data_IF_240318930670
#
_entry.id   IF_240318930670
#
_cell.length_a   1.000
_cell.length_b   1.000
_cell.length_c   1.000
_cell.angle_alpha   90.00
_cell.angle_beta   90.00
_cell.angle_gamma   90.00
#
_symmetry.space_group_name_H-M   'P 1'
#
loop_
_entity.id
_entity.type
_entity.pdbx_description
1 polymer ?
#
# COMPACT_ATOMS: atom_id res chain seq x y z
N UNK A 1 11.72 -9.67 4.09
CA UNK A 1 10.83 -8.39 3.26
C UNK A 1 11.54 -9.03 1.48
N UNK A 2 11.23 -10.20 1.51
CA UNK A 2 11.58 -10.39 0.06
C UNK A 2 10.60 -10.57 -1.15
N UNK A 3 9.62 -10.89 -0.40
CA UNK A 3 8.14 -11.04 -1.61
C UNK A 3 7.42 -9.93 -2.33
N UNK A 4 7.44 -8.88 -1.56
CA UNK A 4 7.00 -7.85 -2.22
C UNK A 4 7.30 -7.00 -3.59
N UNK A 5 8.63 -7.09 -3.75
CA UNK A 5 9.25 -6.72 -5.14
C UNK A 5 8.83 -7.51 -6.17
N UNK A 6 8.78 -8.71 -6.02
CA UNK A 6 7.74 -9.36 -7.07
C UNK A 6 6.82 -9.18 -7.61
N UNK A 7 5.92 -8.93 -6.99
CA UNK A 7 4.19 -8.29 -7.32
C UNK A 7 4.27 -7.74 -8.75
N UNK A 8 5.22 -6.28 -8.72
CA UNK A 8 5.05 -5.51 -9.70
C UNK A 8 6.00 -6.07 -10.76
N UNK A 9 6.79 -6.54 -10.65
CA UNK A 9 7.72 -7.21 -12.13
C UNK A 9 6.60 -8.97 -12.43
N UNK A 10 5.82 -9.11 -12.12
CA UNK A 10 5.34 -10.20 -12.54
C UNK A 10 3.64 -9.78 -13.53
N UNK A 11 3.79 -8.39 -13.35
CA UNK A 11 2.80 -7.66 -14.16
C UNK A 11 2.89 -7.34 -15.73
N UNK A 12 2.23 -7.73 -16.40
CA UNK A 12 2.56 -7.36 -17.77
C UNK A 12 1.77 -5.94 -17.90
N UNK A 13 2.32 -5.65 -19.03
CA UNK A 13 1.70 -4.14 -19.53
C UNK A 13 0.36 -3.96 -19.69
N UNK A 14 -1.06 -5.18 -20.18
CA UNK A 14 -2.25 -5.17 -20.00
C UNK A 14 -2.75 -4.78 -18.50
N UNK A 15 -1.73 -5.92 -17.80
CA UNK A 15 -2.06 -5.95 -16.22
C UNK A 15 -2.37 -4.39 -15.40
N UNK A 16 -0.72 -3.65 -15.89
CA UNK A 16 -0.96 -2.22 -15.54
C UNK A 16 -1.80 -1.25 -16.08
N UNK A 17 -2.10 -1.59 -17.30
CA UNK A 17 -3.25 -0.90 -17.72
C UNK A 17 -4.62 -0.82 -17.39
N UNK A 18 -4.95 -2.53 -16.98
CA UNK A 18 -6.62 -2.89 -15.63
C UNK A 18 -6.17 -1.98 -14.60
N UNK A 19 -5.24 -2.17 -13.88
CA UNK A 19 -4.84 -1.67 -12.74
C UNK A 19 -5.14 0.08 -12.65
N UNK A 20 -5.02 0.52 -13.98
CA UNK A 20 -4.92 2.04 -14.10
C UNK A 20 -6.32 2.10 -13.99
N UNK A 21 -7.13 1.26 -14.86
CA UNK A 21 -8.29 1.73 -15.09
C UNK A 21 -9.67 1.69 -13.97
N UNK A 22 -9.04 0.38 -12.86
CA UNK A 22 -9.97 -0.20 -11.93
C UNK A 22 -9.48 0.91 -10.90
N UNK A 23 -8.29 1.20 -10.51
CA UNK A 23 -7.47 2.02 -9.38
C UNK A 23 -8.25 2.87 -9.40
N UNK A 24 -7.93 3.60 -7.96
CA UNK A 24 -8.48 4.52 -7.34
C UNK A 24 -7.50 5.60 -6.53
N UNK A 25 -6.98 7.01 -7.18
CA UNK A 25 -6.39 7.89 -6.84
C UNK A 25 -6.95 8.13 -4.53
N UNK A 26 -6.56 7.81 -4.20
CA UNK A 26 -6.64 8.48 -2.68
C UNK A 26 -5.54 9.16 -1.70
N UNK A 27 -5.49 10.16 -1.11
CA UNK A 27 -4.76 11.20 -0.40
C UNK A 27 -5.02 11.12 0.58
N UNK A 28 -4.29 11.14 1.68
CA UNK A 28 -4.28 10.72 2.89
C UNK A 28 -3.44 11.98 3.75
N UNK A 29 -3.84 12.85 4.82
CA UNK A 29 -3.71 13.58 5.43
C UNK A 29 -2.49 13.10 6.75
N UNK A 30 -1.08 13.27 7.05
CA UNK A 30 -0.49 12.74 7.96
C UNK A 30 -1.61 12.47 8.71
N UNK A 31 -0.97 11.30 9.89
CA UNK A 31 -1.51 10.73 11.07
C UNK A 31 -3.07 10.28 10.55
N UNK A 32 -4.02 9.92 9.41
CA UNK A 32 -4.73 9.15 8.86
C UNK A 32 -4.07 7.98 8.74
N UNK A 33 -5.07 7.13 8.81
CA UNK A 33 -4.59 5.46 8.88
C UNK A 33 -5.22 4.60 8.06
N UNK A 34 -4.53 4.51 6.86
CA UNK A 34 -4.86 3.84 5.57
C UNK A 34 -5.91 2.56 6.00
N UNK A 35 -5.06 1.58 6.76
CA UNK A 35 -5.21 0.29 7.10
C UNK A 35 -5.14 0.15 8.34
N UNK A 36 -6.40 -0.68 9.51
CA UNK A 36 -6.82 -0.61 10.87
C UNK A 36 -5.93 -2.29 11.43
N UNK A 37 -5.45 -2.55 12.34
CA UNK A 37 -5.17 -3.68 12.39
C UNK A 37 -6.13 -4.26 13.00
N UNK A 38 -6.55 -5.40 13.30
CA UNK A 38 -7.97 -6.56 12.82
C UNK A 38 -8.88 -6.48 12.13
N UNK A 39 -8.49 -5.31 11.20
CA UNK A 39 -10.08 -5.45 10.56
C UNK A 39 -9.47 -6.33 9.37
N UNK A 40 -10.24 -7.16 8.20
CA UNK A 40 -10.29 -7.62 7.20
C UNK A 40 -10.00 -6.72 6.15
N UNK A 41 -8.03 -6.70 5.20
CA UNK A 41 -8.36 -6.50 3.47
C UNK A 41 -8.52 -7.22 2.68
N UNK A 42 -9.50 -6.22 1.96
CA UNK A 42 -9.36 -6.72 0.51
C UNK A 42 -8.86 -6.22 -0.73
N UNK A 43 -8.46 -4.82 -0.13
CA UNK A 43 -7.70 -4.02 -1.43
C UNK A 43 -6.19 -4.60 -1.11
N UNK A 44 -5.63 -3.52 -2.71
CA UNK A 44 -3.98 -3.55 -2.73
C UNK A 44 -4.00 -2.46 -2.82
N UNK A 45 -3.04 -1.39 -2.02
CA UNK A 45 -2.71 -0.07 -2.41
C UNK A 45 -1.38 -0.19 -2.87
N UNK A 46 -0.90 0.83 -3.45
CA UNK A 46 0.04 1.55 -4.03
C UNK A 46 0.65 3.13 -3.66
N UNK A 47 1.99 3.12 -2.86
CA UNK A 47 2.24 4.55 -2.52
C UNK A 47 2.76 5.64 -3.94
N UNK A 48 1.91 6.37 -4.61
CA UNK A 48 2.07 6.70 -5.66
C UNK A 48 3.17 8.06 -5.09
N UNK A 49 3.20 8.21 -4.19
CA UNK A 49 3.75 9.20 -3.42
C UNK A 49 3.85 9.97 -1.87
N UNK A 50 4.84 10.35 -1.75
CA UNK A 50 4.43 10.41 0.07
C UNK A 50 5.34 9.82 0.92
N UNK A 51 5.06 9.23 2.31
CA UNK A 51 5.67 8.11 3.21
C UNK A 51 4.39 7.63 4.05
N UNK A 52 4.21 6.00 3.97
CA UNK A 52 3.59 5.73 5.00
C UNK A 52 3.95 4.96 5.79
N UNK A 53 3.75 5.14 7.20
CA UNK A 53 4.42 4.38 8.61
C UNK A 53 3.74 2.86 8.45
N UNK A 54 4.31 2.08 8.85
CA UNK A 54 3.75 0.52 9.75
C UNK A 54 3.86 0.63 11.08
N UNK A 55 2.93 0.93 12.12
CA UNK A 55 3.11 1.19 13.19
C UNK A 55 2.02 -0.09 14.15
N UNK A 56 2.93 -0.73 14.89
CA UNK A 56 1.93 -1.24 15.84
C UNK A 56 0.92 -0.84 17.23
N UNK A 57 0.25 -1.93 17.21
CA UNK A 57 -1.18 -1.29 18.00
C UNK A 57 -0.14 -1.04 19.34
N UNK A 58 0.66 -1.05 19.97
CA UNK A 58 1.52 -0.35 20.80
C UNK A 58 2.32 0.87 20.48
N UNK A 59 2.11 1.14 19.41
CA UNK A 59 3.02 2.55 18.92
C UNK A 59 4.16 2.43 18.41
N UNK A 60 5.08 1.38 18.63
CA UNK A 60 6.28 1.21 17.83
C UNK A 60 6.00 1.16 16.44
N UNK A 61 7.32 1.90 15.55
CA UNK A 61 6.73 1.73 13.69
C UNK A 61 8.11 0.69 13.39
N UNK A 62 7.77 -0.05 12.63
CA UNK A 62 8.30 -1.59 12.36
C UNK A 62 8.71 -1.47 11.04
N UNK A 63 8.10 -0.80 10.20
CA UNK A 63 8.68 -0.33 8.97
C UNK A 63 7.84 1.30 8.66
N UNK A 64 8.40 1.39 7.41
CA UNK A 64 8.17 2.69 6.55
C UNK A 64 8.56 2.37 5.10
N UNK A 65 7.39 2.56 4.29
CA UNK A 65 7.30 2.64 2.99
C UNK A 65 7.34 3.77 2.22
N UNK A 66 7.92 3.92 1.31
CA UNK A 66 8.39 5.33 0.41
C UNK A 66 8.09 4.65 -1.36
#
# INVERSE_FOLDING_TARGET
>A
MQNARYIAAGLSDADMLWLLSVGKLRSLKPGEKLVNSGKALTELYFITGGKLGVVLDDGNRVAQLL
#
